data_IF_648587714379
#
_entry.id   IF_648587714379
#
_cell.length_a   1.000
_cell.length_b   1.000
_cell.length_c   1.000
_cell.angle_alpha   90.00
_cell.angle_beta   90.00
_cell.angle_gamma   90.00
#
_symmetry.space_group_name_H-M   'P 1'
#
loop_
_entity.id
_entity.type
_entity.pdbx_description
1 polymer ?
#
# COMPACT_ATOMS: atom_id res chain seq x y z
N UNK A 1 -9.86 -17.25 -19.06
CA UNK A 1 -8.42 -17.76 -18.76
C UNK A 1 -7.44 -17.33 -19.46
N UNK A 2 -6.37 -17.27 -19.32
CA UNK A 2 -5.09 -16.35 -19.52
C UNK A 2 -3.95 -15.44 -18.29
N UNK A 3 -4.61 -14.71 -17.23
CA UNK A 3 -3.77 -13.83 -16.28
C UNK A 3 -3.03 -15.16 -15.67
N UNK A 4 -1.49 -14.77 -15.63
CA UNK A 4 -0.75 -15.47 -14.81
C UNK A 4 0.08 -14.84 -13.42
N UNK A 5 -0.54 -13.19 -13.34
CA UNK A 5 -0.20 -12.26 -12.18
C UNK A 5 -0.53 -11.33 -12.52
N UNK A 6 -0.86 -10.69 -10.97
CA UNK A 6 -1.35 -9.56 -11.70
C UNK A 6 -0.13 -8.18 -10.94
N UNK A 7 0.09 -7.32 -11.30
CA UNK A 7 1.15 -6.13 -10.71
C UNK A 7 0.07 -4.96 -10.46
N UNK A 8 -0.08 -5.10 -9.03
CA UNK A 8 -1.04 -4.23 -8.14
C UNK A 8 -0.22 -2.98 -7.92
N UNK A 9 0.18 -1.79 -8.48
CA UNK A 9 1.25 -0.65 -8.11
C UNK A 9 -0.06 0.02 -7.24
N UNK A 10 1.35 0.67 -6.19
CA UNK A 10 0.52 2.15 -5.00
C UNK A 10 1.83 3.14 -5.47
N UNK A 11 0.89 3.98 -5.22
CA UNK A 11 2.43 5.71 -5.53
C UNK A 11 2.43 5.80 -3.62
N UNK A 12 3.60 5.07 -3.05
CA UNK A 12 3.15 4.89 -1.45
C UNK A 12 3.92 6.19 -0.83
N UNK A 13 4.04 7.68 -1.79
CA UNK A 13 4.05 8.91 -1.17
C UNK A 13 2.57 9.76 -0.96
N UNK A 14 1.71 8.87 -1.72
CA UNK A 14 0.51 9.26 -1.58
C UNK A 14 -0.54 9.56 -0.21
N UNK A 15 0.10 9.21 0.96
CA UNK A 15 -0.86 8.85 2.32
C UNK A 15 -1.07 10.02 2.75
N UNK A 16 -1.21 11.59 2.41
CA UNK A 16 -1.44 12.36 2.79
C UNK A 16 -2.31 13.09 1.66
N UNK A 17 -2.36 12.48 0.50
CA UNK A 17 -3.18 13.14 -0.39
C UNK A 17 -5.02 12.49 -0.41
N UNK A 18 -5.63 13.02 -1.00
CA UNK A 18 -6.71 13.40 -0.84
C UNK A 18 -7.43 12.31 -2.69
N UNK A 19 -7.79 11.62 -2.93
CA UNK A 19 -8.71 12.01 -4.53
C UNK A 19 -9.09 12.99 -4.92
N UNK A 20 -8.92 13.08 -6.31
CA UNK A 20 -9.36 14.58 -7.23
C UNK A 20 -11.08 14.17 -7.04
N UNK A 21 -11.49 13.31 -7.24
CA UNK A 21 -12.93 12.70 -7.50
C UNK A 21 -13.76 13.95 -6.76
N UNK A 22 -13.33 13.18 -4.99
CA UNK A 22 -14.01 13.81 -4.49
C UNK A 22 -13.52 14.51 -2.89
N UNK A 23 -12.18 14.70 -3.13
CA UNK A 23 -11.53 15.42 -2.33
C UNK A 23 -11.58 15.30 -0.86
N UNK A 24 -12.11 14.21 -0.93
CA UNK A 24 -12.32 13.73 0.78
C UNK A 24 -11.57 12.10 0.90
N UNK A 25 -11.39 11.24 0.29
CA UNK A 25 -10.92 9.70 0.33
C UNK A 25 -8.98 10.05 0.25
N UNK A 26 -8.61 9.72 1.33
CA UNK A 26 -7.29 9.24 1.17
C UNK A 26 -6.85 8.72 -0.07
N UNK A 27 -6.05 8.84 -0.76
CA UNK A 27 -5.57 7.99 -1.76
C UNK A 27 -4.78 6.52 -1.49
N UNK A 28 -4.31 6.74 -0.29
CA UNK A 28 -3.14 5.18 0.22
C UNK A 28 -4.17 4.32 0.51
N UNK A 29 -5.63 4.59 1.29
CA UNK A 29 -6.85 3.77 2.24
C UNK A 29 -7.43 3.06 0.86
N UNK A 30 -7.40 4.29 -0.24
CA UNK A 30 -8.53 4.04 -1.11
C UNK A 30 -7.64 2.65 -2.28
N UNK A 31 -6.36 2.95 -1.93
CA UNK A 31 -5.77 2.21 -2.64
C UNK A 31 -5.56 0.61 -1.87
N UNK A 32 -5.60 0.75 -0.60
CA UNK A 32 -5.86 -0.52 0.17
C UNK A 32 -6.62 -1.38 -0.11
N UNK A 33 -8.16 -0.55 -0.32
CA UNK A 33 -9.58 -0.90 -0.49
C UNK A 33 -9.62 -1.57 -1.91
N UNK A 34 -9.03 -1.21 -2.85
CA UNK A 34 -9.10 -1.74 -4.12
C UNK A 34 -8.33 -3.30 -4.12
N UNK A 35 -6.65 -3.11 -3.34
CA UNK A 35 -6.38 -4.24 -3.25
C UNK A 35 -6.84 -5.53 -2.37
N UNK A 36 -7.80 -5.02 -1.43
CA UNK A 36 -8.53 -5.67 -0.30
C UNK A 36 -9.65 -6.36 -1.43
N UNK A 37 -10.03 -5.83 -2.33
CA UNK A 37 -11.15 -6.47 -3.08
C UNK A 37 -10.16 -7.29 -4.23
N UNK A 38 -9.25 -6.80 -4.75
CA UNK A 38 -8.41 -7.78 -5.41
C UNK A 38 -7.98 -9.22 -4.87
N UNK A 39 -7.32 -9.20 -4.00
CA UNK A 39 -6.34 -10.13 -3.23
C UNK A 39 -7.27 -11.37 -2.57
N UNK A 40 -8.68 -10.62 -2.72
CA UNK A 40 -9.54 -12.10 -1.58
C UNK A 40 -10.47 -12.34 -2.92
N UNK A 41 -10.28 -11.92 -4.01
CA UNK A 41 -11.33 -12.43 -5.22
C UNK A 41 -10.91 -14.10 -5.30
N UNK A 42 -12.08 -14.86 -5.34
CA UNK A 42 -11.87 -15.85 -5.65
C UNK A 42 -11.47 -16.83 -6.80
N UNK A 43 -11.56 -15.72 -8.35
CA UNK A 43 -10.87 -15.67 -9.56
C UNK A 43 -9.55 -15.94 -9.60
N UNK A 44 -8.83 -14.72 -8.41
CA UNK A 44 -7.80 -14.97 -8.21
C UNK A 44 -6.84 -15.62 -7.34
N UNK A 45 -6.96 -16.95 -6.69
CA UNK A 45 -6.44 -17.87 -5.81
C UNK A 45 -5.73 -17.97 -6.24
N UNK A 46 -5.40 -18.47 -7.63
CA UNK A 46 -3.81 -19.11 -8.11
C UNK A 46 -3.55 -17.77 -9.08
N UNK A 47 -3.52 -17.06 -8.82
CA UNK A 47 -2.77 -16.28 -9.78
C UNK A 47 -1.86 -15.57 -8.51
N UNK A 48 -0.69 -15.49 -8.82
CA UNK A 48 0.12 -14.39 -8.60
C UNK A 48 0.17 -13.37 -8.09
N UNK A 49 -0.25 -12.44 -6.77
CA UNK A 49 -0.11 -10.98 -6.69
C UNK A 49 0.92 -10.08 -6.23
N UNK A 50 1.44 -9.39 -7.02
CA UNK A 50 2.74 -8.65 -6.54
C UNK A 50 2.46 -7.21 -6.31
N UNK A 51 2.69 -6.47 -5.50
CA UNK A 51 2.87 -5.37 -4.73
C UNK A 51 4.10 -4.57 -4.84
N UNK A 52 4.09 -3.52 -6.08
CA UNK A 52 4.74 -2.82 -6.33
C UNK A 52 4.14 -0.95 -5.22
N UNK A 53 5.69 -0.82 -4.40
CA UNK A 53 5.69 0.49 -3.87
C UNK A 53 6.28 1.56 -4.55
N UNK A 54 5.49 2.12 -5.29
CA UNK A 54 5.83 3.00 -6.44
C UNK A 54 6.41 4.69 -5.79
N UNK A 55 7.47 5.53 -6.53
CA UNK A 55 7.60 6.99 -5.65
C UNK A 55 8.26 6.64 -4.25
N UNK A 56 9.05 5.94 -4.39
CA UNK A 56 9.90 5.95 -3.23
C UNK A 56 10.93 6.86 -2.95
N UNK A 57 11.48 7.57 -3.71
CA UNK A 57 11.80 8.22 -4.06
C UNK A 57 11.27 9.68 -3.35
N UNK A 58 10.12 10.13 -3.74
CA UNK A 58 9.04 10.93 -3.07
C UNK A 58 8.84 10.63 -1.93
N UNK A 59 8.48 9.45 -1.80
CA UNK A 59 8.48 8.74 0.22
C UNK A 59 9.15 9.88 0.67
N UNK A 60 10.76 9.47 0.50
CA UNK A 60 12.07 9.56 1.09
C UNK A 60 11.84 11.17 1.07
N UNK A 61 11.33 12.01 0.19
CA UNK A 61 11.37 13.54 0.86
C UNK A 61 10.50 13.71 1.66
N UNK A 62 9.06 13.23 1.58
CA UNK A 62 7.83 13.58 1.71
C UNK A 62 8.19 13.05 3.26
N UNK A 63 8.83 11.76 3.92
CA UNK A 63 8.67 11.50 5.47
C UNK A 63 9.62 12.67 5.95
N UNK A 64 10.35 13.30 5.50
CA UNK A 64 11.26 14.68 6.00
C UNK A 64 10.15 16.10 6.57
N UNK A 65 9.30 16.37 6.09
CA UNK A 65 8.04 17.13 6.28
C UNK A 65 6.74 16.83 6.50
N UNK A 66 6.12 15.73 6.24
CA UNK A 66 4.59 15.28 6.66
C UNK A 66 4.77 14.57 7.33
N UNK A 67 4.00 14.01 8.48
CA UNK A 67 4.06 13.19 9.56
C UNK A 67 2.96 12.40 9.26
N UNK A 68 3.02 11.04 8.57
CA UNK A 68 1.89 9.86 8.15
C UNK A 68 1.47 9.82 9.34
N UNK A 69 1.83 9.70 10.59
CA UNK A 69 0.62 10.03 12.06
C UNK A 69 -0.84 10.93 11.88
N UNK A 70 -0.53 11.95 11.23
CA UNK A 70 -2.04 13.08 10.43
C UNK A 70 -2.79 11.40 10.04
N UNK A 71 -2.81 10.93 9.49
CA UNK A 71 -3.67 10.00 8.13
C UNK A 71 -3.87 8.77 8.78
N UNK A 72 -2.94 8.15 9.35
CA UNK A 72 -2.86 6.68 10.01
C UNK A 72 -2.07 6.87 11.26
N UNK A 73 -3.59 7.15 12.82
CA UNK A 73 -2.74 7.48 13.99
C UNK A 73 -2.53 5.94 14.53
N UNK A 74 -2.42 5.07 13.96
CA UNK A 74 -2.64 3.84 14.28
C UNK A 74 -0.23 2.96 13.91
N UNK A 75 -0.18 4.31 13.05
CA UNK A 75 1.70 4.15 13.16
C UNK A 75 2.14 4.10 14.17
N UNK A 76 3.20 3.49 14.63
CA UNK A 76 3.18 3.04 16.39
C UNK A 76 5.60 2.76 15.72
N UNK A 77 5.64 3.17 14.60
CA UNK A 77 7.49 3.42 14.19
C UNK A 77 8.15 4.65 14.31
N UNK A 78 8.52 4.92 13.93
CA UNK A 78 9.58 6.68 14.06
C UNK A 78 8.79 7.29 12.18
N UNK A 79 8.06 8.02 12.16
CA UNK A 79 7.92 8.79 11.21
C UNK A 79 8.35 9.21 9.85
N UNK A 80 9.99 9.61 10.97
CA UNK A 80 10.98 10.13 9.71
C UNK A 80 12.19 9.14 9.66
N UNK A 81 11.83 8.07 9.79
CA UNK A 81 12.55 6.88 9.45
C UNK A 81 11.82 5.97 8.16
N UNK A 82 12.40 6.05 7.73
CA UNK A 82 12.16 5.36 5.64
C UNK A 82 11.82 3.94 6.35
N UNK A 83 12.50 3.00 6.89
CA UNK A 83 12.35 1.65 7.03
C UNK A 83 10.82 1.42 7.64
N UNK A 84 10.85 2.07 9.15
CA UNK A 84 10.06 2.17 9.46
C UNK A 84 8.35 2.29 8.94
N UNK A 85 8.58 3.45 7.93
CA UNK A 85 6.95 3.85 7.46
C UNK A 85 7.25 3.20 6.15
N UNK A 86 7.91 2.74 5.48
CA UNK A 86 7.72 1.08 4.73
C UNK A 86 7.35 -0.14 5.05
N UNK A 87 7.59 -0.67 6.18
CA UNK A 87 7.43 -1.87 6.75
C UNK A 87 6.11 -1.34 7.51
N UNK A 88 5.57 -0.42 7.83
CA UNK A 88 4.21 -0.28 7.97
C UNK A 88 3.21 0.07 6.73
N UNK A 89 3.72 0.81 5.42
CA UNK A 89 2.67 0.19 4.48
C UNK A 89 2.50 -0.54 4.01
N UNK A 90 3.61 -1.96 3.76
CA UNK A 90 3.81 -3.38 3.36
C UNK A 90 2.65 -4.30 4.48
N UNK A 91 2.89 -4.00 5.85
CA UNK A 91 2.12 -4.72 6.87
C UNK A 91 0.35 -4.06 6.77
N UNK A 92 0.18 -2.62 6.23
CA UNK A 92 -0.87 -2.32 5.82
C UNK A 92 -1.59 -3.06 4.54
N UNK A 93 -0.94 -3.28 3.76
CA UNK A 93 -1.51 -4.07 2.48
C UNK A 93 -1.63 -5.69 3.37
N UNK A 94 -0.33 -6.40 3.64
CA UNK A 94 -0.47 -7.41 4.20
C UNK A 94 -2.07 -8.07 5.03
N UNK A 95 -2.41 -6.95 5.55
CA UNK A 95 -3.62 -6.70 6.63
C UNK A 95 -4.86 -6.89 5.96
N UNK A 96 -4.64 -7.03 4.68
CA UNK A 96 -5.96 -7.00 3.88
C UNK A 96 -6.77 -7.81 3.39
N UNK A 97 -5.31 -9.08 3.44
CA UNK A 97 -4.98 -10.02 2.93
C UNK A 97 -5.93 -11.26 4.07
N UNK A 98 -6.83 -11.92 3.56
CA UNK A 98 -8.07 -12.91 4.51
C UNK A 98 -7.04 -14.44 4.31
N UNK A 99 -6.75 -14.61 3.53
CA UNK A 99 -5.67 -15.98 3.53
C UNK A 99 -4.22 -15.38 3.15
N UNK A 100 -3.06 -15.67 4.60
CA UNK A 100 -1.72 -15.14 4.32
C UNK A 100 -0.90 -16.30 4.81
N UNK A 101 -1.39 -17.40 4.21
CA UNK A 101 -0.61 -18.49 4.35
C UNK A 101 0.90 -18.65 3.23
N UNK A 102 0.12 -17.54 1.81
CA UNK A 102 1.75 -17.33 1.25
C UNK A 102 1.98 -15.94 1.63
N UNK A 103 3.68 -15.70 1.32
CA UNK A 103 4.10 -14.18 1.31
C UNK A 103 3.41 -13.53 0.70
N UNK A 104 3.49 -12.09 1.08
CA UNK A 104 3.40 -11.13 0.12
C UNK A 104 4.34 -10.65 -0.55
N UNK A 105 4.66 -11.29 -2.07
CA UNK A 105 5.87 -10.34 -3.14
C UNK A 105 5.52 -9.04 -2.96
N UNK A 106 6.15 -8.05 -2.93
CA UNK A 106 6.44 -6.61 -2.92
C UNK A 106 7.83 -6.49 -3.04
N UNK A 107 7.78 -5.06 -3.69
CA UNK A 107 9.06 -3.94 -4.26
C UNK A 107 8.62 -2.80 -3.96
N UNK A 108 9.90 -2.11 -3.41
CA UNK A 108 10.11 -0.46 -3.64
C UNK A 108 10.48 -0.22 -4.35
N UNK A 109 10.21 0.84 -5.20
CA UNK A 109 10.14 1.49 -7.03
C UNK A 109 10.51 2.94 -7.06
#
# INVERSE_FOLDING_TARGET
>A
DGITSILFMVSSSEYDQVLMEDRQTNRLVESMNIFETIVNNKLFLNVSIILFLNKTDLLVEKIRTVDIRRNFPEFRGDPRRLEDVQAFLVQSFSRKRRNRSKPLFHHFT
#
